data_IF_539610700730
#
_entry.id   IF_539610700730
#
_cell.length_a   1.000
_cell.length_b   1.000
_cell.length_c   1.000
_cell.angle_alpha   90.00
_cell.angle_beta   90.00
_cell.angle_gamma   90.00
#
_symmetry.space_group_name_H-M   'P 1'
#
loop_
_entity.id
_entity.type
_entity.pdbx_description
1 polymer ?
#
# COMPACT_ATOMS: atom_id res chain seq x y z
N UNK A 1 10.11 42.63 0.07
CA UNK A 1 11.10 41.46 0.70
C UNK A 1 9.95 40.50 1.13
N UNK A 2 10.18 39.51 0.14
CA UNK A 2 9.11 38.22 0.35
C UNK A 2 9.96 37.06 0.77
N UNK A 3 10.16 36.69 1.87
CA UNK A 3 10.68 35.54 2.05
C UNK A 3 10.51 34.31 1.88
N UNK A 4 10.92 33.54 1.39
CA UNK A 4 11.62 32.01 1.07
C UNK A 4 10.82 31.26 2.12
N UNK A 5 9.90 31.30 2.78
CA UNK A 5 9.05 30.19 3.56
C UNK A 5 8.73 28.53 3.03
N UNK A 6 8.27 28.63 2.04
CA UNK A 6 7.73 27.47 1.03
C UNK A 6 9.18 26.43 0.71
N UNK A 7 10.13 26.65 0.78
CA UNK A 7 11.20 25.26 0.58
C UNK A 7 11.65 24.82 1.66
N UNK A 8 11.60 25.90 3.05
CA UNK A 8 12.25 24.98 4.09
C UNK A 8 11.07 24.07 4.62
N UNK A 9 9.96 24.46 4.67
CA UNK A 9 8.65 23.65 5.36
C UNK A 9 8.90 21.82 4.35
N UNK A 10 8.86 22.03 3.15
CA UNK A 10 9.03 20.83 2.37
C UNK A 10 10.20 20.79 2.57
N UNK A 11 11.28 20.88 2.30
CA UNK A 11 12.57 19.59 3.09
C UNK A 11 12.54 19.47 4.18
N UNK A 12 11.82 20.07 5.45
CA UNK A 12 11.32 19.63 7.17
C UNK A 12 10.36 18.04 6.65
N UNK A 13 9.70 18.74 5.98
CA UNK A 13 8.67 17.43 5.92
C UNK A 13 9.04 16.27 5.36
N UNK A 14 10.03 16.47 4.24
CA UNK A 14 11.20 15.14 3.78
C UNK A 14 11.93 14.95 4.35
N UNK A 15 12.93 15.37 5.50
CA UNK A 15 13.70 15.19 6.51
C UNK A 15 12.95 14.60 7.65
N UNK A 16 11.89 14.98 8.08
CA UNK A 16 10.79 14.00 8.95
C UNK A 16 10.02 12.54 8.60
N UNK A 17 9.84 12.93 7.16
CA UNK A 17 9.73 11.62 6.53
C UNK A 17 10.94 10.42 6.50
N UNK A 18 12.09 11.11 6.23
CA UNK A 18 13.15 10.32 6.08
C UNK A 18 13.95 9.74 7.19
N UNK A 19 13.79 10.96 8.44
CA UNK A 19 13.95 9.81 9.47
C UNK A 19 12.92 9.11 10.37
N UNK A 20 11.79 8.97 9.94
CA UNK A 20 10.87 8.29 10.38
C UNK A 20 11.04 6.82 9.46
N UNK A 21 11.42 6.47 8.51
CA UNK A 21 11.66 6.05 7.52
C UNK A 21 13.22 4.81 8.30
N UNK A 22 14.42 5.56 8.17
CA UNK A 22 15.32 5.52 8.65
C UNK A 22 15.65 5.15 10.30
N UNK A 23 14.52 5.32 11.19
CA UNK A 23 14.44 4.87 12.64
C UNK A 23 12.96 3.61 12.61
N UNK A 24 12.92 3.06 11.68
CA UNK A 24 11.74 2.56 12.40
C UNK A 24 11.38 0.56 11.66
N UNK A 25 12.56 0.68 10.93
CA UNK A 25 13.05 -1.03 10.88
C UNK A 25 12.97 -1.94 11.19
N UNK A 26 13.42 -2.20 12.75
CA UNK A 26 13.64 -2.48 14.08
C UNK A 26 12.51 -2.31 15.12
N UNK A 27 11.29 -2.11 14.90
CA UNK A 27 10.61 -1.50 16.01
C UNK A 27 9.48 -2.34 15.93
N UNK A 28 9.19 -2.68 14.86
CA UNK A 28 7.62 -3.28 14.53
C UNK A 28 7.51 -4.65 15.53
N UNK A 29 6.61 -4.87 16.45
CA UNK A 29 6.33 -6.15 16.82
C UNK A 29 6.19 -7.08 15.47
N UNK A 30 6.78 -8.23 16.36
CA UNK A 30 6.17 -9.75 15.17
C UNK A 30 4.86 -10.17 15.00
N UNK A 31 3.83 -9.78 15.96
CA UNK A 31 2.53 -9.96 15.69
C UNK A 31 2.24 -9.14 14.29
N UNK A 32 2.75 -8.08 14.03
CA UNK A 32 2.02 -6.84 12.59
C UNK A 32 2.40 -7.72 11.55
N UNK A 33 3.64 -8.42 12.12
CA UNK A 33 4.20 -8.82 10.40
C UNK A 33 3.31 -10.09 9.79
N UNK A 34 2.94 -11.25 11.22
CA UNK A 34 1.95 -12.27 10.99
C UNK A 34 0.36 -11.74 10.35
N UNK A 35 0.16 -10.98 11.26
CA UNK A 35 -1.19 -10.31 10.47
C UNK A 35 -1.19 -9.85 9.26
N UNK A 36 -0.03 -9.24 8.36
CA UNK A 36 0.04 -8.13 7.54
C UNK A 36 0.45 -9.57 6.24
N UNK A 37 0.86 -10.86 6.74
CA UNK A 37 0.84 -11.97 6.25
C UNK A 37 -0.21 -12.84 5.64
N UNK A 38 -0.82 -12.68 7.13
CA UNK A 38 -2.38 -13.43 7.25
C UNK A 38 -3.63 -12.35 6.20
N UNK A 39 -3.19 -10.98 6.33
CA UNK A 39 -4.23 -10.17 5.47
C UNK A 39 -3.66 -10.54 3.88
N UNK A 40 -2.23 -10.33 3.44
CA UNK A 40 -1.70 -10.27 2.35
C UNK A 40 -2.54 -11.69 1.56
N UNK A 41 -2.72 -13.16 2.04
CA UNK A 41 -3.18 -14.46 1.62
C UNK A 41 -4.78 -14.02 1.26
N UNK A 42 -5.13 -12.73 1.58
CA UNK A 42 -6.34 -12.87 1.04
C UNK A 42 -6.72 -12.11 -0.28
N UNK A 43 -5.73 -11.97 -0.88
CA UNK A 43 -5.34 -11.29 -2.20
C UNK A 43 -5.39 -12.56 -3.20
N UNK A 44 -6.51 -12.28 -3.79
CA UNK A 44 -6.52 -13.34 -5.29
C UNK A 44 -6.49 -12.22 -6.60
N UNK A 45 -5.38 -12.48 -7.02
CA UNK A 45 -5.18 -11.87 -8.78
C UNK A 45 -5.97 -12.72 -9.34
N UNK A 46 -6.48 -11.98 -10.70
CA UNK A 46 -7.16 -12.57 -11.47
C UNK A 46 -5.73 -13.22 -12.90
N UNK A 47 -5.32 -12.77 -13.14
CA UNK A 47 -4.22 -12.99 -14.18
C UNK A 47 -2.70 -12.74 -14.11
N UNK A 48 -1.73 -12.14 -13.13
CA UNK A 48 -0.33 -12.09 -13.06
C UNK A 48 -0.83 -13.23 -11.45
N UNK A 49 0.88 -12.99 -11.35
CA UNK A 49 1.62 -13.35 -10.15
C UNK A 49 1.47 -11.87 -9.55
N UNK A 50 0.55 -11.45 -8.19
CA UNK A 50 1.13 -10.69 -7.71
C UNK A 50 1.53 -10.51 -6.03
N UNK A 51 2.81 -9.57 -6.44
CA UNK A 51 3.19 -9.25 -4.90
C UNK A 51 2.63 -8.67 -4.42
N UNK A 52 1.99 -9.02 -2.61
CA UNK A 52 1.75 -7.97 -1.89
C UNK A 52 3.02 -7.45 -1.29
N UNK A 53 2.08 -5.62 -1.74
CA UNK A 53 3.46 -4.88 -0.74
C UNK A 53 2.71 -3.92 0.41
N UNK A 54 3.70 -3.71 1.09
CA UNK A 54 2.81 -2.92 2.60
C UNK A 54 3.78 -2.27 3.13
N UNK A 55 3.08 -0.94 3.53
CA UNK A 55 4.02 -0.32 4.90
C UNK A 55 3.07 -0.31 5.71
N UNK A 56 4.26 0.09 7.42
CA UNK A 56 3.48 0.01 8.48
C UNK A 56 4.14 1.18 9.15
N UNK A 57 3.07 1.80 9.61
CA UNK A 57 3.38 3.15 10.80
C UNK A 57 3.04 3.04 12.18
N UNK A 58 3.38 3.39 13.01
CA UNK A 58 3.02 3.61 14.73
C UNK A 58 2.52 4.68 14.63
N UNK A 59 1.49 5.21 15.00
CA UNK A 59 0.81 6.24 15.00
C UNK A 59 0.87 6.64 16.82
N UNK A 60 0.49 7.60 17.13
CA UNK A 60 0.20 8.31 18.67
C UNK A 60 -1.23 7.07 19.75
N UNK A 61 -2.46 6.94 18.56
CA UNK A 61 -2.99 5.88 18.95
C UNK A 61 -3.05 4.21 18.51
N UNK A 62 -2.14 4.02 17.50
CA UNK A 62 -2.49 2.64 16.68
C UNK A 62 -1.42 2.18 15.45
N UNK A 63 -1.39 1.33 15.20
CA UNK A 63 -0.63 0.73 14.41
C UNK A 63 -1.67 1.20 12.74
N UNK A 64 -0.57 1.94 12.30
CA UNK A 64 -1.42 1.90 10.87
C UNK A 64 -0.68 0.78 9.61
N UNK A 65 -1.39 0.42 8.78
CA UNK A 65 -0.93 -0.54 7.98
C UNK A 65 -1.55 -0.34 6.84
N UNK A 66 -0.78 0.05 5.32
CA UNK A 66 -1.22 -0.37 3.91
C UNK A 66 -1.02 -1.34 3.71
N UNK A 67 -1.94 -2.07 2.78
CA UNK A 67 -1.58 -3.45 1.72
C UNK A 67 -2.16 -3.08 0.47
N UNK A 68 -1.17 -3.23 -0.84
CA UNK A 68 -1.82 -3.37 -2.16
C UNK A 68 -0.88 -4.65 -2.67
N UNK A 69 -1.71 -4.40 -4.18
CA UNK A 69 -0.39 -5.73 -5.19
C UNK A 69 0.17 -4.29 -5.89
N UNK A 70 2.07 -4.91 -6.05
CA UNK A 70 2.49 -4.54 -6.99
C UNK A 70 2.01 -4.41 -8.06
N UNK A 71 2.76 -3.16 -8.91
CA UNK A 71 2.29 -3.16 -10.48
C UNK A 71 3.40 -4.01 -11.40
N UNK A 72 3.19 -4.32 -12.24
CA UNK A 72 4.26 -4.93 -13.13
C UNK A 72 4.65 -3.72 -14.27
N UNK A 73 6.02 -3.58 -14.16
CA UNK A 73 6.56 -2.29 -15.16
C UNK A 73 6.45 -3.56 -16.51
N UNK A 74 6.42 -2.83 -17.70
CA UNK A 74 6.63 -3.40 -18.91
C UNK A 74 8.22 -2.49 -19.31
N UNK A 75 8.90 -4.23 -19.98
CA UNK A 75 10.11 -3.97 -20.48
C UNK A 75 10.07 -4.07 -21.74
N UNK A 76 10.67 -3.27 -22.67
CA UNK A 76 10.76 -3.12 -24.00
C UNK A 76 9.28 -2.87 -25.18
N UNK A 77 9.56 -2.18 -26.04
CA UNK A 77 8.29 -2.51 -26.98
C UNK A 77 7.80 -1.53 -27.03
N UNK A 78 6.51 -1.11 -27.69
CA UNK A 78 6.28 -0.03 -27.90
C UNK A 78 5.53 0.71 -26.36
N UNK A 79 5.24 -0.22 -25.14
CA UNK A 79 4.72 -0.11 -23.69
C UNK A 79 6.18 0.15 -22.66
N UNK A 80 7.19 0.05 -23.33
CA UNK A 80 8.22 0.12 -22.52
C UNK A 80 8.30 1.28 -21.47
N UNK A 81 8.59 0.66 -20.03
CA UNK A 81 8.52 2.02 -18.83
C UNK A 81 6.78 1.85 -18.82
N UNK A 82 6.24 1.42 -18.91
CA UNK A 82 4.74 1.43 -18.21
C UNK A 82 4.10 1.07 -17.33
N UNK A 83 3.82 1.24 -16.16
CA UNK A 83 3.25 0.65 -14.67
C UNK A 83 1.75 -0.18 -15.10
N UNK A 84 1.58 -1.16 -15.06
CA UNK A 84 0.43 -2.10 -14.85
C UNK A 84 0.41 -2.52 -13.25
N UNK A 85 -1.32 -1.82 -12.82
CA UNK A 85 -2.08 -2.54 -11.61
C UNK A 85 -2.36 -3.92 -11.84
N UNK A 86 -1.93 -4.84 -11.06
CA UNK A 86 -2.89 -6.27 -11.03
C UNK A 86 -4.20 -6.36 -11.01
N UNK A 87 -5.05 -6.67 -11.49
CA UNK A 87 -6.55 -7.11 -11.36
C UNK A 87 -6.31 -8.37 -10.08
N UNK A 88 -7.41 -7.88 -9.01
CA UNK A 88 -7.55 -8.41 -8.09
C UNK A 88 -9.26 -8.97 -7.35
N UNK A 89 -9.56 -9.96 -6.81
CA UNK A 89 -10.79 -9.92 -5.85
C UNK A 89 -9.49 -10.15 -4.67
N UNK A 90 -10.64 -9.74 -3.18
CA UNK A 90 -10.42 -9.33 -1.99
C UNK A 90 -11.56 -9.87 -1.72
N UNK A 91 -11.06 -10.68 -0.17
CA UNK A 91 -12.76 -11.68 0.42
C UNK A 91 -12.85 -10.51 1.80
N UNK A 92 -13.87 -9.82 1.57
CA UNK A 92 -13.95 -8.86 2.91
C UNK A 92 -14.41 -10.00 4.40
N UNK A 93 -14.84 -11.02 3.95
CA UNK A 93 -15.52 -11.54 4.90
C UNK A 93 -14.24 -12.34 5.76
N UNK A 94 -12.97 -12.88 4.86
CA UNK A 94 -11.88 -13.70 5.81
C UNK A 94 -11.20 -12.25 5.93
N UNK A 95 -11.33 -10.88 5.43
CA UNK A 95 -10.69 -9.97 6.29
C UNK A 95 -11.48 -9.67 8.03
N UNK A 96 -12.11 -9.78 7.44
CA UNK A 96 -12.83 -9.18 8.86
C UNK A 96 -13.05 -10.40 9.86
N UNK A 97 -12.84 -11.43 9.53
CA UNK A 97 -12.51 -13.23 10.64
C UNK A 97 -11.06 -12.75 11.10
N UNK A 98 -9.99 -11.61 10.43
CA UNK A 98 -8.84 -11.55 11.03
C UNK A 98 -8.48 -10.76 12.56
N UNK A 99 -9.75 -10.00 12.81
CA UNK A 99 -10.17 -8.81 13.74
C UNK A 99 -11.05 -9.61 14.88
N UNK A 100 -10.37 -9.68 15.90
CA UNK A 100 -11.41 -10.24 17.23
C UNK A 100 -12.91 -9.04 17.47
N UNK A 101 -12.41 -7.75 16.97
CA UNK A 101 -13.11 -6.94 16.61
C UNK A 101 -13.20 -5.56 16.06
N UNK A 102 -14.38 -5.05 15.55
CA UNK A 102 -14.24 -4.48 14.65
C UNK A 102 -14.85 -3.02 14.91
N UNK A 103 -14.38 -1.70 15.05
CA UNK A 103 -14.82 -0.38 15.31
C UNK A 103 -15.32 0.25 14.03
N UNK A 104 -14.63 0.42 12.90
CA UNK A 104 -14.58 0.87 11.73
C UNK A 104 -14.61 -0.42 10.85
N UNK A 105 -15.20 0.07 9.55
CA UNK A 105 -15.35 -0.69 8.24
C UNK A 105 -16.00 0.33 7.22
N UNK A 106 -15.15 0.87 6.21
CA UNK A 106 -15.17 1.68 5.28
C UNK A 106 -14.50 1.07 3.90
N UNK A 107 -15.33 1.13 2.45
CA UNK A 107 -15.01 1.85 1.19
C UNK A 107 -14.84 3.25 0.97
N UNK A 108 -13.85 3.84 0.68
CA UNK A 108 -13.54 5.00 0.47
C UNK A 108 -13.15 4.85 -1.41
N UNK A 109 -13.86 5.80 -1.87
CA UNK A 109 -13.55 6.34 -3.54
C UNK A 109 -13.31 7.83 -3.54
N UNK A 110 -12.40 8.04 -4.14
CA UNK A 110 -12.36 9.30 -4.52
C UNK A 110 -12.08 9.65 -5.96
N UNK A 111 -12.95 10.43 -6.42
CA UNK A 111 -13.19 10.68 -8.27
C UNK A 111 -11.77 11.00 -8.84
N UNK A 112 -11.23 10.89 -9.66
CA UNK A 112 -9.91 11.67 -10.37
C UNK A 112 -9.94 12.40 -11.24
N UNK A 113 -10.22 13.90 -10.48
CA UNK A 113 -10.93 15.02 -11.33
C UNK A 113 -9.81 15.30 -12.74
N UNK A 114 -8.16 14.65 -12.64
CA UNK A 114 -7.67 14.65 -13.72
C UNK A 114 -7.40 13.02 -14.83
N UNK A 115 -7.02 13.27 -15.86
CA UNK A 115 -7.23 11.87 -16.85
C UNK A 115 -5.31 12.33 -16.26
N UNK A 116 -4.92 11.52 -14.89
CA UNK A 116 -3.33 10.99 -15.21
C UNK A 116 -3.45 9.81 -15.43
N UNK A 117 -2.13 9.27 -16.38
CA UNK A 117 -2.00 7.90 -17.25
C UNK A 117 -1.95 6.95 -15.62
N UNK A 118 -1.94 7.34 -14.41
CA UNK A 118 -1.49 6.06 -13.43
C UNK A 118 -3.04 6.52 -12.46
N UNK A 119 -3.95 5.40 -11.91
CA UNK A 119 -4.48 5.62 -10.51
C UNK A 119 -3.97 5.89 -9.36
N UNK A 120 -4.26 6.67 -8.96
CA UNK A 120 -3.90 7.29 -7.40
C UNK A 120 -4.38 6.31 -6.28
N UNK A 121 -3.44 5.62 -5.66
CA UNK A 121 -3.84 5.02 -4.72
C UNK A 121 -5.07 5.12 -3.58
N UNK A 122 -5.36 6.83 -3.68
CA UNK A 122 -6.20 7.06 -2.97
C UNK A 122 -7.67 7.25 -3.59
N UNK A 123 -7.44 6.68 -4.60
CA UNK A 123 -9.28 6.65 -5.63
C UNK A 123 -9.47 5.48 -5.16
N UNK A 124 -9.67 4.60 -4.66
CA UNK A 124 -10.47 3.30 -3.94
C UNK A 124 -9.99 2.67 -3.13
N UNK A 125 -10.21 2.71 -1.90
CA UNK A 125 -9.26 1.49 -0.71
C UNK A 125 -10.29 1.39 0.32
N UNK A 126 -10.06 0.09 1.22
CA UNK A 126 -11.31 -0.26 2.28
C UNK A 126 -9.96 0.13 2.88
N UNK A 127 -10.91 0.46 4.36
CA UNK A 127 -10.35 0.75 5.65
C UNK A 127 -11.11 0.27 6.84
N UNK A 128 -10.42 -0.69 7.30
CA UNK A 128 -10.94 -1.16 8.74
C UNK A 128 -9.94 -0.78 9.97
N UNK A 129 -10.82 -0.80 10.76
CA UNK A 129 -10.00 -0.51 12.31
C UNK A 129 -10.48 -1.32 13.23
N UNK A 130 -9.87 -2.03 13.82
CA UNK A 130 -10.21 -2.94 14.82
C UNK A 130 -9.32 -3.43 15.67
N UNK A 131 -9.80 -4.50 16.89
CA UNK A 131 -8.66 -5.20 17.89
C UNK A 131 -8.23 -6.13 17.16
N UNK A 132 -6.86 -6.78 17.11
CA UNK A 132 -6.64 -8.27 17.15
C UNK A 132 -6.42 -8.64 18.87
N UNK A 133 -5.80 -10.30 18.53
CA UNK A 133 -5.59 -10.53 19.93
C UNK A 133 -5.03 -9.54 21.04
N UNK A 134 -5.37 -9.79 22.13
CA UNK A 134 -4.57 -9.09 23.34
C UNK A 134 -5.16 -7.93 23.31
N UNK A 135 -5.87 -7.18 22.84
CA UNK A 135 -6.38 -6.01 22.51
C UNK A 135 -5.83 -4.93 21.52
N UNK A 136 -4.46 -5.18 20.77
CA UNK A 136 -4.09 -4.29 20.14
C UNK A 136 -4.70 -3.97 18.98
N UNK A 137 -4.65 -2.30 18.76
CA UNK A 137 -5.56 -1.85 17.80
C UNK A 137 -4.75 -1.47 16.26
N UNK A 138 -5.30 -1.91 15.38
CA UNK A 138 -5.14 -1.93 14.13
C UNK A 138 -5.91 -1.09 13.15
N UNK A 139 -5.22 0.20 12.21
CA UNK A 139 -6.20 0.51 10.82
C UNK A 139 -5.12 0.47 9.94
N UNK A 140 -6.02 -0.81 9.22
CA UNK A 140 -5.27 -1.12 8.14
C UNK A 140 -6.25 -0.45 6.79
N UNK A 141 -5.36 -0.27 5.36
CA UNK A 141 -5.56 0.09 4.23
C UNK A 141 -5.58 -0.82 3.12
N UNK A 142 -6.40 -1.21 2.50
CA UNK A 142 -6.51 -2.09 1.49
C UNK A 142 -6.44 -1.34 0.16
N UNK A 143 -5.41 -0.98 -0.65
CA UNK A 143 -5.82 -0.07 -1.73
C UNK A 143 -5.65 -1.02 -2.94
N UNK A 144 -6.91 -0.25 -4.17
CA UNK A 144 -6.80 -1.09 -5.36
C UNK A 144 -5.93 -0.23 -6.38
N UNK A 145 -4.44 0.11 -5.87
CA UNK A 145 -3.55 0.35 -6.56
C UNK A 145 -2.34 0.19 -5.96
N UNK A 146 -0.99 0.11 -6.22
CA UNK A 146 -0.07 0.55 -5.10
C UNK A 146 0.03 2.26 -5.08
N UNK A 147 1.06 2.02 -4.41
CA UNK A 147 1.40 4.00 -4.25
C UNK A 147 3.04 4.06 -4.74
N UNK A 148 3.11 5.58 -5.61
CA UNK A 148 3.47 5.75 -6.62
C UNK A 148 5.36 5.36 -6.42
N UNK A 149 5.70 5.45 -4.67
CA UNK A 149 6.77 5.40 -4.44
C UNK A 149 7.00 3.33 -4.04
N UNK A 150 6.47 2.75 -3.74
CA UNK A 150 6.74 1.48 -3.88
C UNK A 150 7.52 0.96 -5.32
N UNK A 151 7.59 1.57 -6.45
CA UNK A 151 7.87 0.85 -7.50
C UNK A 151 7.50 -0.41 -8.06
N UNK A 152 7.90 -1.09 -8.85
CA UNK A 152 7.59 -2.22 -9.59
C UNK A 152 7.16 -3.73 -9.00
N UNK A 153 6.92 -4.50 -8.62
CA UNK A 153 7.09 -5.84 -7.83
C UNK A 153 7.10 -6.35 -9.19
N UNK A 154 6.87 -6.28 -10.43
CA UNK A 154 7.70 -7.41 -12.02
C UNK A 154 7.87 -7.01 -12.59
N UNK A 155 8.56 -7.02 -13.46
CA UNK A 155 9.11 -6.64 -14.76
C UNK A 155 8.52 -7.56 -15.82
N UNK A 156 8.23 -7.03 -16.78
CA UNK A 156 7.47 -8.35 -17.97
C UNK A 156 8.28 -7.54 -19.05
N UNK A 157 9.15 -8.43 -19.89
CA UNK A 157 9.35 -8.29 -21.08
C UNK A 157 8.95 -7.85 -22.35
N UNK A 158 8.88 -7.90 -23.44
CA UNK A 158 8.31 -7.93 -24.34
C UNK A 158 8.12 -9.30 -25.15
N UNK A 159 8.68 -10.08 -24.70
CA UNK A 159 8.35 -11.82 -25.07
C UNK A 159 7.42 -12.24 -24.02
N UNK A 160 6.86 -11.65 -22.89
CA UNK A 160 6.08 -12.25 -22.46
C UNK A 160 6.50 -12.71 -21.00
N UNK A 161 7.99 -12.75 -20.67
CA UNK A 161 8.67 -13.77 -19.91
C UNK A 161 8.66 -12.34 -18.39
N UNK A 162 8.46 -12.90 -17.01
CA UNK A 162 7.84 -12.28 -16.23
C UNK A 162 9.55 -12.36 -15.21
N UNK A 163 9.91 -11.58 -14.52
CA UNK A 163 11.22 -11.62 -13.72
C UNK A 163 10.55 -10.73 -12.40
N UNK A 164 10.85 -11.03 -11.04
CA UNK A 164 10.60 -10.73 -9.93
C UNK A 164 11.86 -9.52 -9.60
N UNK A 165 11.44 -8.29 -9.44
CA UNK A 165 12.12 -7.35 -8.59
C UNK A 165 12.81 -6.96 -7.61
#
# INVERSE_FOLDING_TARGET
>A
MAHSHLPIQHLMKQMENFNSESMNLNCRPLWLNSFVDEVADIFNPYEEVGRVGFDCQFTEECWEVGLFLGSTEIVGGERDGQFIAASFQFDLLQLLDRFESVNRFHFNFLEQIEAQSTCDPASAYITIEGHLADLELVRLNVYATPPEEAGPGFRKSHDGKIDTV
#
